data_IF_228354501187
#
_entry.id   IF_228354501187
#
_cell.length_a   1.000
_cell.length_b   1.000
_cell.length_c   1.000
_cell.angle_alpha   90.00
_cell.angle_beta   90.00
_cell.angle_gamma   90.00
#
_symmetry.space_group_name_H-M   'P 1'
#
loop_
_entity.id
_entity.type
_entity.pdbx_description
1 polymer ?
#
# COMPACT_ATOMS: atom_id res chain seq x y z
N UNK A 1 -17.77 -11.26 5.94
CA UNK A 1 -17.35 -10.42 6.99
C UNK A 1 -16.53 -9.11 6.52
N UNK A 2 -17.00 -7.96 6.55
CA UNK A 2 -16.44 -6.88 6.21
C UNK A 2 -15.23 -6.25 6.84
N UNK A 3 -14.29 -6.28 6.26
CA UNK A 3 -13.06 -5.33 6.79
C UNK A 3 -13.65 -4.09 7.03
N UNK A 4 -13.27 -3.71 8.82
CA UNK A 4 -13.69 -2.52 9.40
C UNK A 4 -12.70 -1.33 9.04
N UNK A 5 -13.42 -0.47 8.83
CA UNK A 5 -13.06 1.08 8.61
C UNK A 5 -12.70 1.53 9.63
N UNK A 6 -11.78 2.85 9.96
CA UNK A 6 -11.35 3.36 11.18
C UNK A 6 -10.96 5.14 10.72
N UNK A 7 -10.86 5.54 10.94
CA UNK A 7 -10.82 7.44 10.34
C UNK A 7 -8.91 7.14 10.89
N UNK A 8 -8.02 8.04 9.98
CA UNK A 8 -6.84 7.95 10.33
C UNK A 8 -6.20 8.86 11.49
N UNK A 9 -7.15 9.46 12.44
CA UNK A 9 -6.55 9.84 13.40
C UNK A 9 -7.37 9.14 14.77
N UNK A 10 -7.79 7.83 14.56
CA UNK A 10 -7.49 6.65 15.52
C UNK A 10 -6.64 6.60 16.89
N UNK A 11 -6.70 6.10 17.44
CA UNK A 11 -5.21 6.06 18.46
C UNK A 11 -4.95 4.58 18.24
N UNK A 12 -3.29 4.24 18.43
CA UNK A 12 -2.83 3.20 17.90
C UNK A 12 -3.55 1.98 18.55
N UNK A 13 -3.65 1.55 19.94
CA UNK A 13 -4.20 0.61 20.49
C UNK A 13 -5.73 -0.07 20.12
N UNK A 14 -6.66 1.24 19.47
CA UNK A 14 -7.50 0.47 18.58
C UNK A 14 -7.06 0.19 17.30
N UNK A 15 -6.28 0.47 16.80
CA UNK A 15 -5.91 -0.07 15.88
C UNK A 15 -5.60 -1.65 15.71
N UNK A 16 -4.70 -1.45 16.50
CA UNK A 16 -3.66 -2.85 16.47
C UNK A 16 -5.01 -3.82 17.66
N UNK A 17 -6.24 -3.93 18.00
CA UNK A 17 -6.83 -4.60 18.34
C UNK A 17 -7.87 -5.12 17.55
N UNK A 18 -8.08 -4.32 16.25
CA UNK A 18 -8.67 -4.50 15.04
C UNK A 18 -7.97 -5.23 14.46
N UNK A 19 -6.33 -5.36 13.87
CA UNK A 19 -5.49 -6.03 13.69
C UNK A 19 -5.40 -7.34 14.13
N UNK A 20 -5.35 -7.35 15.19
CA UNK A 20 -5.07 -9.19 15.93
C UNK A 20 -6.55 -9.81 16.01
N UNK A 21 -7.51 -9.05 15.90
CA UNK A 21 -8.90 -9.85 16.01
C UNK A 21 -9.22 -10.45 14.38
N UNK A 22 -8.80 -9.54 13.80
CA UNK A 22 -9.83 -9.36 11.82
C UNK A 22 -8.21 -9.73 11.12
N UNK A 23 -7.05 -9.66 11.68
CA UNK A 23 -5.89 -10.00 10.76
C UNK A 23 -6.31 -8.75 9.33
N UNK A 24 -6.88 -7.46 9.72
CA UNK A 24 -6.76 -6.52 8.55
C UNK A 24 -8.07 -5.22 9.08
N UNK A 25 -7.60 -4.28 8.34
CA UNK A 25 -8.61 -2.56 8.65
C UNK A 25 -8.12 -1.77 7.52
N UNK A 26 -9.28 -1.00 7.18
CA UNK A 26 -8.95 0.16 6.34
C UNK A 26 -8.87 1.36 7.09
N UNK A 27 -7.59 1.79 7.25
CA UNK A 27 -7.59 3.37 7.89
C UNK A 27 -8.00 4.89 6.94
N UNK A 28 -9.36 5.42 7.00
CA UNK A 28 -9.57 6.15 5.95
C UNK A 28 -8.63 7.74 5.76
N UNK A 29 -9.03 8.33 5.45
CA UNK A 29 -8.55 9.83 5.33
C UNK A 29 -6.67 10.11 5.46
N UNK A 30 -6.15 8.92 5.52
CA UNK A 30 -4.36 9.17 5.67
C UNK A 30 -4.03 10.21 4.59
N UNK A 31 -4.43 10.26 3.14
CA UNK A 31 -4.04 10.62 2.60
C UNK A 31 -5.09 11.95 1.73
N UNK A 32 -5.04 12.54 1.49
CA UNK A 32 -5.44 13.86 1.03
C UNK A 32 -5.74 13.83 -0.96
N UNK A 33 -6.76 14.58 -0.81
CA UNK A 33 -7.22 14.33 -2.43
C UNK A 33 -5.81 14.83 -3.53
N UNK A 34 -5.16 16.42 -2.56
CA UNK A 34 -4.08 16.75 -3.60
C UNK A 34 -3.00 15.57 -3.31
N UNK A 35 -2.93 14.84 -2.42
CA UNK A 35 -1.53 13.98 -2.51
C UNK A 35 -2.14 12.43 -3.34
N UNK A 36 -3.11 12.41 -3.34
CA UNK A 36 -3.33 11.81 -4.27
C UNK A 36 -3.42 11.93 -5.69
N UNK A 37 -3.59 12.27 -6.31
CA UNK A 37 -3.49 13.50 -7.79
C UNK A 37 -1.72 13.53 -7.69
N UNK A 38 -1.04 14.18 -6.88
CA UNK A 38 0.40 14.03 -6.84
C UNK A 38 0.79 12.79 -7.16
N UNK A 39 0.59 11.75 -6.13
CA UNK A 39 1.10 10.14 -6.58
C UNK A 39 0.75 9.82 -8.02
N UNK A 40 -0.37 9.72 -8.28
CA UNK A 40 -0.69 9.70 -9.15
C UNK A 40 -0.09 10.43 -10.51
N UNK A 41 0.37 11.33 -10.41
CA UNK A 41 0.88 11.91 -11.60
C UNK A 41 2.65 11.52 -11.47
N UNK A 42 3.34 11.46 -10.66
CA UNK A 42 4.67 10.79 -10.14
C UNK A 42 4.80 9.38 -10.85
N UNK A 43 3.59 8.31 -10.48
CA UNK A 43 3.83 7.32 -11.26
C UNK A 43 2.99 7.12 -12.26
N UNK A 44 2.70 7.56 -12.90
CA UNK A 44 1.82 8.21 -13.66
C UNK A 44 2.63 7.43 -15.27
N UNK A 45 4.06 8.52 -15.48
CA UNK A 45 5.00 7.84 -16.15
C UNK A 45 5.24 6.56 -16.69
N UNK A 46 6.05 5.94 -15.53
CA UNK A 46 5.79 4.67 -15.05
C UNK A 46 4.64 3.54 -15.57
N UNK A 47 3.48 3.70 -15.00
CA UNK A 47 2.61 3.17 -15.46
C UNK A 47 1.99 3.35 -17.23
N UNK A 48 2.28 4.29 -17.84
CA UNK A 48 2.27 4.50 -19.03
C UNK A 48 3.71 3.79 -19.74
N UNK A 49 4.25 3.62 -19.52
CA UNK A 49 5.71 2.87 -20.09
C UNK A 49 6.57 1.24 -19.95
N UNK A 50 4.73 1.15 -18.84
CA UNK A 50 5.02 -0.18 -18.35
C UNK A 50 4.38 -1.29 -19.23
N UNK A 51 5.22 -2.68 -19.56
CA UNK A 51 4.43 -3.92 -20.65
C UNK A 51 3.52 -4.12 -19.54
N UNK A 52 2.51 -4.54 -20.15
CA UNK A 52 1.31 -5.59 -19.79
C UNK A 52 2.08 -6.58 -19.27
N UNK A 53 1.17 -7.81 -17.99
CA UNK A 53 1.78 -9.29 -18.05
C UNK A 53 1.28 -10.16 -18.99
N UNK A 54 2.14 -11.10 -19.02
CA UNK A 54 1.74 -12.41 -20.25
C UNK A 54 1.65 -13.61 -20.35
N UNK A 55 0.48 -13.93 -18.53
CA UNK A 55 0.22 -14.87 -18.55
C UNK A 55 -0.32 -14.70 -16.96
N UNK A 56 -1.30 -15.88 -16.47
CA UNK A 56 -2.31 -16.13 -15.52
C UNK A 56 -1.78 -14.96 -14.21
N UNK A 57 -0.64 -15.48 -14.08
CA UNK A 57 -0.38 -14.79 -12.81
C UNK A 57 0.36 -13.41 -12.65
N UNK A 58 0.80 -13.08 -13.75
CA UNK A 58 0.97 -11.49 -13.81
C UNK A 58 -0.01 -11.16 -14.27
N UNK A 59 -1.28 -11.70 -14.76
CA UNK A 59 -2.03 -10.98 -15.64
C UNK A 59 -2.21 -10.72 -17.01
N UNK A 60 -3.12 -10.25 -18.10
CA UNK A 60 -3.04 -10.06 -19.07
C UNK A 60 -3.28 -8.06 -19.20
N UNK A 61 -4.11 -7.86 -18.19
CA UNK A 61 -3.94 -6.46 -18.52
C UNK A 61 -3.48 -5.60 -16.92
N UNK A 62 -2.76 -6.30 -16.72
CA UNK A 62 -2.06 -5.79 -15.30
C UNK A 62 -0.50 -5.13 -15.64
N UNK A 63 -0.52 -3.93 -15.03
CA UNK A 63 1.14 -3.23 -14.72
C UNK A 63 1.71 -2.97 -13.62
N UNK A 64 2.72 -3.23 -13.41
CA UNK A 64 3.38 -3.35 -12.09
C UNK A 64 4.18 -2.40 -12.29
N UNK A 65 4.40 -1.64 -11.09
CA UNK A 65 5.64 -0.21 -11.02
C UNK A 65 5.90 -0.50 -10.10
N UNK A 66 7.61 -1.15 -9.76
CA UNK A 66 8.22 -1.27 -8.64
C UNK A 66 9.00 -0.38 -7.89
N UNK A 67 9.41 -0.14 -7.21
CA UNK A 67 10.17 0.51 -6.75
C UNK A 67 9.97 2.12 -6.07
N UNK A 68 8.90 2.23 -5.80
CA UNK A 68 8.38 3.46 -5.74
C UNK A 68 8.94 4.56 -4.75
N UNK A 69 10.19 4.36 -3.71
CA UNK A 69 10.75 4.95 -3.21
C UNK A 69 11.59 5.88 -4.08
N UNK A 70 12.03 5.50 -5.23
CA UNK A 70 13.22 5.54 -5.47
C UNK A 70 12.23 6.55 -7.19
N UNK A 71 10.79 6.07 -7.13
CA UNK A 71 10.81 6.88 -8.10
C UNK A 71 9.20 8.11 -7.65
N UNK A 72 8.97 8.09 -6.71
CA UNK A 72 7.83 9.18 -5.91
C UNK A 72 8.03 9.65 -4.90
N UNK A 73 8.34 10.83 -4.98
CA UNK A 73 8.95 11.70 -3.61
C UNK A 73 7.42 11.33 -2.94
N UNK A 74 6.14 11.67 -3.02
CA UNK A 74 5.28 11.57 -1.90
C UNK A 74 5.09 10.11 -1.46
N UNK A 75 5.01 9.24 -2.40
CA UNK A 75 5.55 7.20 -1.68
C UNK A 75 6.04 7.30 -0.71
N UNK A 76 7.35 8.25 -0.97
CA UNK A 76 8.65 8.21 0.01
C UNK A 76 7.92 9.04 1.60
N UNK A 77 7.45 9.94 1.40
CA UNK A 77 6.49 10.72 2.28
C UNK A 77 5.86 9.46 3.28
N UNK A 78 5.07 8.94 2.55
CA UNK A 78 3.99 7.92 2.82
C UNK A 78 4.35 7.27 2.90
N UNK A 79 5.86 6.40 3.07
CA UNK A 79 6.28 5.36 4.06
C UNK A 79 6.63 5.58 4.88
N UNK A 80 7.03 6.75 5.10
CA UNK A 80 7.21 7.70 6.89
C UNK A 80 6.42 8.39 7.61
N UNK A 81 4.90 7.80 7.09
CA UNK A 81 3.82 8.01 8.06
C UNK A 81 4.04 7.01 9.62
N UNK A 82 4.08 8.36 10.17
CA UNK A 82 4.12 8.07 11.69
C UNK A 82 3.38 7.02 12.13
N UNK A 83 1.86 6.71 12.11
CA UNK A 83 1.05 5.79 12.51
C UNK A 83 1.76 4.61 12.20
N UNK A 84 1.74 4.40 10.76
CA UNK A 84 1.95 3.22 9.96
C UNK A 84 3.27 2.63 10.79
N UNK A 85 4.29 3.57 10.67
CA UNK A 85 5.89 3.07 11.76
C UNK A 85 5.54 2.92 12.91
N UNK A 86 4.92 3.37 13.78
CA UNK A 86 4.27 2.69 15.27
C UNK A 86 3.51 1.84 14.75
N UNK A 87 2.67 1.38 14.05
CA UNK A 87 2.10 0.53 13.82
C UNK A 87 2.87 -0.92 13.50
N UNK A 88 3.78 -0.73 12.59
CA UNK A 88 4.93 -1.96 11.94
C UNK A 88 5.81 -2.00 13.31
N UNK A 89 6.58 -0.91 14.36
CA UNK A 89 7.22 -1.70 15.20
C UNK A 89 6.61 -2.23 16.63
N UNK A 90 4.98 -2.16 16.73
CA UNK A 90 4.58 -2.51 17.82
C UNK A 90 4.05 -3.92 17.79
N UNK A 91 3.78 -4.06 16.05
CA UNK A 91 3.26 -5.64 15.69
C UNK A 91 4.52 -6.48 15.48
N UNK A 92 5.73 -5.63 15.26
CA UNK A 92 7.23 -6.82 14.49
C UNK A 92 8.28 -6.87 15.44
N UNK A 93 8.17 -5.99 16.11
CA UNK A 93 9.32 -5.80 17.13
C UNK A 93 9.52 -7.15 18.43
N UNK A 94 8.17 -7.78 18.65
CA UNK A 94 7.85 -8.59 19.28
C UNK A 94 8.59 -10.10 19.27
N UNK A 95 8.69 -10.09 17.43
CA UNK A 95 9.06 -10.69 16.92
C UNK A 95 10.14 -11.16 16.05
N UNK A 96 10.84 -10.19 16.06
CA UNK A 96 12.44 -10.05 15.25
C UNK A 96 13.50 -8.95 15.72
N UNK A 97 14.24 -9.02 15.81
CA UNK A 97 15.63 -7.82 16.21
C UNK A 97 15.99 -6.84 15.32
N UNK A 98 14.93 -7.06 14.09
CA UNK A 98 14.76 -5.51 13.37
C UNK A 98 14.38 -5.79 12.01
N UNK A 99 13.85 -4.73 11.34
CA UNK A 99 12.82 -4.83 10.07
C UNK A 99 12.87 -3.63 9.18
N UNK A 100 12.91 -4.12 8.27
CA UNK A 100 13.14 -3.37 6.90
C UNK A 100 11.86 -3.12 5.71
N UNK A 101 11.53 -2.07 5.19
CA UNK A 101 10.92 -1.78 4.23
C UNK A 101 11.67 -3.04 3.31
N UNK A 102 11.12 -3.83 2.45
CA UNK A 102 11.32 -4.97 1.59
C UNK A 102 10.87 -4.52 0.15
N UNK A 103 10.12 -4.26 -0.14
CA UNK A 103 9.14 -4.16 -1.35
C UNK A 103 8.35 -2.86 -1.25
N UNK A 104 8.51 -1.80 -2.57
CA UNK A 104 7.21 -1.16 -2.88
C UNK A 104 6.72 -1.17 -4.67
N UNK A 105 5.47 -1.84 -4.55
CA UNK A 105 4.66 -1.66 -6.03
C UNK A 105 3.56 -1.22 -6.01
N UNK A 106 3.18 -0.29 -7.56
CA UNK A 106 2.08 -0.13 -7.92
C UNK A 106 1.68 -1.63 -8.38
N UNK A 107 0.32 -1.56 -8.38
CA UNK A 107 -0.17 -2.35 -9.64
C UNK A 107 -1.48 -1.72 -10.01
N UNK A 108 -1.64 -1.86 -11.38
CA UNK A 108 -2.57 -1.42 -12.02
C UNK A 108 -3.43 -2.20 -12.68
N UNK A 109 -4.71 -2.79 -12.60
CA UNK A 109 -5.39 -4.13 -13.18
C UNK A 109 -6.65 -3.55 -14.17
N UNK A 110 -6.29 -4.00 -14.92
CA UNK A 110 -7.19 -3.58 -16.20
C UNK A 110 -8.59 -3.47 -15.54
N UNK A 111 -9.39 -3.36 -16.69
CA UNK A 111 -10.99 -3.70 -16.36
C UNK A 111 -11.08 -5.07 -17.04
N UNK A 112 -12.16 -5.59 -16.43
CA UNK A 112 -12.89 -7.36 -16.63
C UNK A 112 -11.33 -8.28 -16.65
N UNK A 113 -10.41 -8.12 -15.98
CA UNK A 113 -8.85 -8.65 -15.72
C UNK A 113 -9.59 -10.04 -15.34
N UNK A 114 -8.99 -11.06 -15.41
CA UNK A 114 -9.19 -12.94 -14.93
C UNK A 114 -8.81 -12.57 -13.23
N UNK A 115 -9.34 -13.32 -12.67
CA UNK A 115 -8.76 -13.48 -11.34
C UNK A 115 -7.38 -13.88 -11.14
N UNK A 116 -6.69 -13.60 -10.69
CA UNK A 116 -5.06 -14.35 -10.95
C UNK A 116 -5.29 -15.15 -9.62
N UNK A 117 -4.45 -16.24 -9.91
CA UNK A 117 -3.99 -17.48 -8.95
C UNK A 117 -3.36 -16.98 -7.79
#
# INVERSE_FOLDING_TARGET
MSIQHIDADADLDTILEIIDRDAAVVIDNVLSEDDLIQIKNELQPYLNNDIEGDNEFTGFQTKRVGALIARSPKCRELALNPTINALSKKFLEPHCDGYQLHFTSAIQIGPNETAQI
#
